data_IF_440223816506
#
_entry.id   IF_440223816506
#
_cell.length_a   1.000
_cell.length_b   1.000
_cell.length_c   1.000
_cell.angle_alpha   90.00
_cell.angle_beta   90.00
_cell.angle_gamma   90.00
#
_symmetry.space_group_name_H-M   'P 1'
#
loop_
_entity.id
_entity.type
_entity.pdbx_description
1 polymer ?
#
# COMPACT_ATOMS: atom_id res chain seq x y z
N UNK A 1 -3.74 -16.90 40.33
CA UNK A 1 -3.42 -18.04 39.59
C UNK A 1 -2.99 -17.48 38.10
N UNK A 2 -1.58 -16.26 38.15
CA UNK A 2 -1.45 -16.34 36.44
C UNK A 2 -0.49 -17.55 35.89
N UNK A 3 -0.97 -17.31 34.65
CA UNK A 3 -0.04 -18.28 34.26
C UNK A 3 0.19 -17.80 32.72
N UNK A 4 1.43 -17.95 33.03
CA UNK A 4 2.74 -17.63 32.54
C UNK A 4 2.43 -17.94 31.14
N UNK A 5 2.10 -17.51 30.00
CA UNK A 5 2.17 -17.52 28.74
C UNK A 5 3.98 -17.28 28.51
N UNK A 6 4.41 -18.80 28.21
CA UNK A 6 5.84 -18.99 27.65
C UNK A 6 6.50 -17.94 27.01
N UNK A 7 7.66 -17.21 27.61
CA UNK A 7 8.66 -16.41 26.53
C UNK A 7 8.38 -16.96 25.19
N UNK A 8 8.11 -16.10 24.31
CA UNK A 8 8.26 -15.93 22.59
C UNK A 8 9.06 -15.08 22.90
N UNK A 9 10.71 -15.13 22.42
CA UNK A 9 11.59 -14.36 22.08
C UNK A 9 10.93 -13.34 21.30
N UNK A 10 10.99 -11.89 21.59
CA UNK A 10 10.36 -10.91 20.52
C UNK A 10 11.04 -10.70 18.95
N UNK A 11 10.83 -11.87 18.54
CA UNK A 11 11.77 -11.65 17.37
C UNK A 11 11.53 -10.35 16.29
N UNK A 12 12.48 -9.54 16.78
CA UNK A 12 12.20 -7.89 15.55
C UNK A 12 11.86 -8.59 14.49
N UNK A 13 10.69 -7.85 13.73
CA UNK A 13 10.35 -8.01 12.45
C UNK A 13 11.78 -7.64 11.47
N UNK A 14 12.40 -6.68 11.81
CA UNK A 14 13.64 -6.50 11.16
C UNK A 14 15.02 -6.94 11.36
N UNK A 15 16.13 -7.51 10.86
CA UNK A 15 17.47 -7.96 11.09
C UNK A 15 18.35 -7.04 10.49
N UNK A 16 18.97 -6.21 11.17
CA UNK A 16 19.89 -5.39 10.84
C UNK A 16 21.24 -6.09 10.54
N UNK A 17 21.79 -6.05 9.77
CA UNK A 17 22.93 -6.33 8.79
C UNK A 17 24.10 -5.47 8.59
N UNK A 18 25.21 -5.09 8.98
CA UNK A 18 26.17 -4.40 8.95
C UNK A 18 27.27 -4.79 7.75
N UNK A 19 27.21 -5.59 7.47
CA UNK A 19 28.00 -6.18 6.25
C UNK A 19 27.61 -5.95 4.85
N UNK A 20 25.93 -6.16 4.57
CA UNK A 20 24.86 -5.35 3.46
C UNK A 20 25.22 -3.92 3.58
N UNK A 21 25.78 -4.22 1.75
CA UNK A 21 26.48 -3.16 1.22
C UNK A 21 26.93 -1.85 1.70
N UNK A 22 28.03 -2.45 2.85
CA UNK A 22 28.91 -1.82 3.83
C UNK A 22 29.59 -0.81 3.31
N UNK A 23 30.16 -0.44 2.12
CA UNK A 23 31.11 0.56 1.45
C UNK A 23 29.99 1.41 1.01
N UNK A 24 28.57 1.03 0.48
CA UNK A 24 27.55 2.20 -0.03
C UNK A 24 26.82 2.80 1.44
N UNK A 25 27.11 2.25 2.04
CA UNK A 25 26.53 2.76 3.54
C UNK A 25 26.96 3.62 4.18
N UNK A 26 28.85 3.51 4.11
CA UNK A 26 29.57 4.52 4.12
C UNK A 26 29.47 5.64 3.78
N UNK A 27 29.09 5.71 1.81
CA UNK A 27 28.69 7.16 0.99
C UNK A 27 27.53 7.71 1.40
N UNK A 28 26.29 6.78 1.71
CA UNK A 28 25.17 7.00 2.15
C UNK A 28 25.60 8.71 2.97
N UNK A 29 26.35 8.38 3.82
CA UNK A 29 26.41 9.46 4.93
C UNK A 29 26.92 10.82 4.70
N UNK A 30 27.86 10.69 3.30
CA UNK A 30 28.40 11.85 2.74
C UNK A 30 27.03 12.71 2.03
N UNK A 31 26.52 12.02 1.93
CA UNK A 31 24.68 12.47 0.71
C UNK A 31 23.98 12.75 1.54
N UNK A 32 24.00 12.98 3.30
CA UNK A 32 23.52 12.76 4.53
C UNK A 32 22.58 11.74 4.40
N UNK A 33 22.33 11.14 3.58
CA UNK A 33 21.13 9.56 3.47
C UNK A 33 21.37 8.92 5.17
N UNK A 34 20.35 8.71 5.55
CA UNK A 34 20.05 7.76 7.08
C UNK A 34 19.37 6.72 6.81
N UNK A 35 20.13 5.26 6.85
CA UNK A 35 19.45 4.28 6.29
C UNK A 35 19.98 3.05 7.07
N UNK A 36 18.98 1.95 7.33
CA UNK A 36 19.38 0.93 7.58
C UNK A 36 19.26 -0.62 7.16
N UNK A 37 20.55 -0.88 6.68
CA UNK A 37 20.53 -1.98 5.81
C UNK A 37 20.56 -3.47 6.63
N UNK A 38 19.51 -4.52 5.89
CA UNK A 38 19.06 -5.76 6.65
C UNK A 38 17.97 -6.30 5.90
N UNK A 39 17.21 -7.37 6.53
CA UNK A 39 16.32 -8.40 6.24
C UNK A 39 14.99 -8.05 6.71
N UNK A 40 14.13 -8.48 6.42
CA UNK A 40 12.69 -8.74 7.12
C UNK A 40 12.61 -10.36 7.57
N UNK A 41 12.46 -10.72 8.88
CA UNK A 41 12.43 -11.66 9.19
C UNK A 41 10.90 -11.87 9.02
N UNK A 42 10.21 -12.73 7.84
CA UNK A 42 9.34 -13.07 7.42
C UNK A 42 9.71 -14.55 6.79
N UNK A 43 8.90 -15.05 5.87
CA UNK A 43 9.36 -16.19 4.87
C UNK A 43 9.95 -15.46 3.73
N UNK A 44 10.88 -16.08 2.74
CA UNK A 44 12.42 -15.62 1.70
C UNK A 44 13.35 -14.54 2.37
N UNK A 45 13.26 -14.18 3.41
CA UNK A 45 14.48 -13.09 4.08
C UNK A 45 14.57 -12.13 3.59
N UNK A 46 13.62 -11.61 2.92
CA UNK A 46 13.64 -9.99 1.68
C UNK A 46 15.40 -9.34 2.29
N UNK A 47 15.56 -8.86 1.11
CA UNK A 47 16.55 -7.58 1.51
C UNK A 47 15.38 -6.06 1.78
N UNK A 48 16.16 -5.50 3.17
CA UNK A 48 15.29 -4.11 3.28
C UNK A 48 16.38 -3.20 3.29
N UNK A 49 15.79 -2.09 3.08
CA UNK A 49 15.92 -0.64 3.09
C UNK A 49 15.56 0.23 3.89
N UNK A 50 15.52 0.05 5.59
CA UNK A 50 14.65 1.60 5.90
C UNK A 50 15.39 2.20 5.88
N UNK A 51 14.07 3.86 5.33
CA UNK A 51 14.68 4.92 5.03
C UNK A 51 14.44 6.01 6.20
N UNK A 52 15.43 6.66 6.94
CA UNK A 52 14.61 7.93 7.83
C UNK A 52 14.86 9.34 6.84
N UNK A 53 13.80 9.37 7.20
CA UNK A 53 13.53 10.81 6.02
C UNK A 53 12.85 12.36 6.89
N UNK A 54 13.30 11.87 8.00
CA UNK A 54 12.98 13.08 9.38
C UNK A 54 13.79 14.15 8.75
N UNK A 55 15.06 14.39 8.47
CA UNK A 55 16.15 15.14 8.10
C UNK A 55 15.21 16.35 6.71
N UNK A 56 14.22 15.76 6.39
CA UNK A 56 13.76 16.12 5.20
C UNK A 56 12.43 17.37 5.69
N UNK A 57 11.87 17.23 6.95
CA UNK A 57 11.28 18.17 7.69
C UNK A 57 11.51 19.84 7.82
N UNK A 58 12.65 19.97 7.57
CA UNK A 58 12.95 21.20 7.78
C UNK A 58 13.19 21.62 6.48
N UNK A 59 13.39 21.12 5.05
CA UNK A 59 13.40 21.51 3.99
C UNK A 59 11.98 20.84 3.01
N UNK A 60 10.83 21.14 3.69
CA UNK A 60 9.71 20.73 3.20
C UNK A 60 9.13 21.31 1.98
N UNK A 61 9.46 22.86 2.03
CA UNK A 61 9.01 23.19 1.03
C UNK A 61 9.48 23.26 0.14
N UNK A 62 11.24 23.65 -0.07
CA UNK A 62 11.65 22.88 -1.33
C UNK A 62 11.65 21.87 -1.88
N UNK A 63 11.13 20.65 -1.18
CA UNK A 63 10.75 19.60 -2.01
C UNK A 63 9.59 19.82 -2.37
N UNK A 64 8.33 20.32 -2.05
CA UNK A 64 7.50 20.48 -2.34
C UNK A 64 6.95 21.26 -3.18
N UNK A 65 7.98 22.61 -3.19
CA UNK A 65 8.34 23.30 -4.73
C UNK A 65 9.00 22.79 -5.96
N UNK A 66 9.67 22.01 -5.45
CA UNK A 66 9.96 21.08 -6.87
C UNK A 66 8.64 20.09 -7.37
N UNK A 67 8.07 19.52 -6.83
CA UNK A 67 6.95 18.61 -7.33
C UNK A 67 5.65 19.89 -7.69
N UNK A 68 5.66 21.10 -7.19
CA UNK A 68 4.80 22.14 -8.01
C UNK A 68 5.38 22.87 -9.20
N UNK A 69 6.74 22.86 -9.14
CA UNK A 69 7.30 23.29 -10.74
C UNK A 69 7.45 22.13 -11.49
N UNK A 70 7.63 20.83 -11.30
CA UNK A 70 7.62 19.66 -12.40
C UNK A 70 6.77 19.65 -12.43
N UNK A 71 5.51 19.23 -11.30
CA UNK A 71 4.58 18.60 -12.18
C UNK A 71 3.05 19.14 -11.41
N UNK A 72 2.91 20.39 -11.17
CA UNK A 72 2.19 21.20 -10.85
C UNK A 72 1.44 20.52 -9.66
N UNK A 73 1.60 19.94 -9.09
CA UNK A 73 1.51 19.54 -8.02
C UNK A 73 1.41 20.44 -6.58
N UNK A 74 0.14 20.73 -6.83
CA UNK A 74 -0.27 21.74 -5.33
C UNK A 74 -0.42 20.48 -3.96
N UNK A 75 0.24 21.74 -2.93
CA UNK A 75 0.36 21.06 -1.67
C UNK A 75 -0.38 22.30 -0.83
N UNK A 76 -0.75 23.24 -0.80
CA UNK A 76 -1.36 24.11 -0.37
C UNK A 76 -2.34 23.68 0.50
N UNK A 77 -2.69 24.15 2.19
CA UNK A 77 -3.78 23.58 2.90
C UNK A 77 -3.68 21.98 3.42
N UNK A 78 -2.15 21.25 2.24
CA UNK A 78 -2.03 19.62 2.68
C UNK A 78 -2.05 19.16 4.11
N UNK A 79 -2.89 18.26 4.30
CA UNK A 79 -2.70 17.84 5.93
C UNK A 79 -1.14 17.12 5.60
N UNK A 80 -1.20 16.66 7.22
CA UNK A 80 0.73 16.51 7.20
C UNK A 80 0.30 14.83 6.53
N UNK A 81 -0.19 13.69 6.89
CA UNK A 81 -0.09 12.70 5.95
C UNK A 81 0.46 12.79 4.58
N UNK A 82 -0.28 13.91 3.72
CA UNK A 82 0.12 14.07 2.66
C UNK A 82 1.65 14.33 2.21
N UNK A 83 1.95 15.56 3.12
CA UNK A 83 3.81 16.45 3.63
C UNK A 83 4.29 14.89 3.74
N UNK A 84 3.93 14.04 4.39
CA UNK A 84 5.26 12.84 5.33
C UNK A 84 5.19 12.11 4.29
N UNK A 85 3.80 11.64 3.67
CA UNK A 85 4.12 10.53 2.16
C UNK A 85 5.07 10.94 1.30
N UNK A 86 5.04 12.54 0.83
CA UNK A 86 5.48 12.68 -0.17
C UNK A 86 7.49 13.19 0.24
N UNK A 87 7.40 13.31 1.33
CA UNK A 87 8.86 13.53 2.08
C UNK A 87 9.69 12.11 1.80
N UNK A 88 8.66 11.01 2.17
CA UNK A 88 8.63 9.74 2.22
C UNK A 88 9.62 9.10 1.00
N UNK A 89 8.27 9.31 0.16
CA UNK A 89 8.68 9.02 -1.51
C UNK A 89 9.99 9.86 -1.78
N UNK A 90 10.28 10.70 -1.76
CA UNK A 90 11.57 11.94 -2.06
C UNK A 90 12.38 11.06 -1.52
N UNK A 91 12.82 10.82 -0.20
CA UNK A 91 13.89 10.13 0.50
C UNK A 91 14.32 8.82 0.24
N UNK A 92 12.92 8.12 -0.31
CA UNK A 92 13.06 6.54 -0.86
C UNK A 92 14.05 6.65 -2.16
N UNK A 93 13.43 7.53 -3.18
CA UNK A 93 13.73 8.07 -4.43
C UNK A 93 15.82 8.60 -4.28
N UNK A 94 15.63 9.74 -3.61
CA UNK A 94 17.27 9.72 -3.23
C UNK A 94 17.81 8.34 -2.62
N UNK A 95 17.03 7.18 -1.97
CA UNK A 95 17.79 6.41 -1.91
C UNK A 95 18.50 5.26 -2.98
N UNK A 96 17.45 4.98 -3.75
CA UNK A 96 17.50 4.67 -4.83
C UNK A 96 18.59 5.11 -5.58
N UNK A 97 18.33 6.32 -6.02
CA UNK A 97 19.49 7.09 -6.57
C UNK A 97 20.72 6.79 -6.28
N UNK A 98 21.24 7.08 -5.33
CA UNK A 98 22.12 6.84 -4.32
C UNK A 98 23.02 5.24 -4.84
N UNK A 99 21.64 4.07 -4.60
CA UNK A 99 22.02 2.77 -4.41
C UNK A 99 22.47 2.11 -5.96
N UNK A 100 21.53 2.92 -6.75
CA UNK A 100 22.00 2.78 -8.31
C UNK A 100 23.39 2.90 -9.14
N UNK A 101 23.24 4.41 -8.34
CA UNK A 101 24.63 5.55 -8.96
C UNK A 101 26.02 4.49 -8.59
N UNK A 102 26.03 3.83 -7.30
CA UNK A 102 27.21 3.35 -6.67
C UNK A 102 27.40 2.15 -6.79
N UNK A 103 25.97 0.95 -7.25
CA UNK A 103 26.65 -0.63 -6.94
C UNK A 103 25.75 -0.82 -8.61
N UNK A 104 25.29 -0.02 -9.22
CA UNK A 104 24.12 -0.96 -10.54
C UNK A 104 25.90 -0.36 -11.95
N UNK A 105 26.26 -1.37 -12.78
CA UNK A 105 27.02 -1.11 -13.74
C UNK A 105 25.74 -0.55 -14.83
N UNK A 106 26.50 0.34 -15.85
CA UNK A 106 25.24 0.98 -16.98
C UNK A 106 24.94 0.16 -17.95
N UNK A 107 25.02 -1.58 -17.98
CA UNK A 107 24.67 -1.95 -18.66
C UNK A 107 23.50 -3.13 -17.33
N UNK A 108 22.83 -2.83 -16.76
CA UNK A 108 21.96 -3.30 -16.16
C UNK A 108 20.98 -2.70 -15.92
N UNK A 109 19.96 -3.95 -16.14
CA UNK A 109 17.91 -3.05 -16.14
C UNK A 109 17.35 -2.87 -14.75
N UNK A 110 17.42 -1.68 -14.31
CA UNK A 110 16.60 -1.46 -13.47
C UNK A 110 15.44 -1.30 -13.05
N UNK A 111 14.39 -2.00 -12.02
CA UNK A 111 12.68 -1.67 -12.26
C UNK A 111 12.85 -1.12 -10.57
N UNK A 112 12.03 0.08 -10.69
CA UNK A 112 11.40 0.57 -9.52
C UNK A 112 10.09 0.30 -9.33
N UNK A 113 9.21 -0.46 -8.41
CA UNK A 113 8.20 -0.34 -7.80
C UNK A 113 7.34 0.29 -6.85
N UNK A 114 6.67 1.01 -7.23
CA UNK A 114 5.98 2.35 -5.76
C UNK A 114 4.56 1.27 -5.98
N UNK A 115 4.07 1.11 -4.25
CA UNK A 115 2.57 0.93 -4.07
C UNK A 115 2.28 1.98 -3.73
N UNK A 116 1.43 2.38 -3.96
CA UNK A 116 0.08 3.73 -3.63
C UNK A 116 0.32 4.40 -3.54
N UNK A 117 -0.26 5.84 -3.80
CA UNK A 117 -0.05 7.28 -3.81
C UNK A 117 0.96 7.62 -2.90
N UNK A 118 1.11 6.97 -1.81
CA UNK A 118 1.93 7.84 -0.88
C UNK A 118 3.49 7.38 -1.01
N UNK A 119 4.04 6.58 -2.15
CA UNK A 119 4.89 6.28 -2.43
C UNK A 119 5.26 6.93 -4.17
N UNK A 120 3.57 7.44 -4.94
CA UNK A 120 4.26 8.31 -5.61
C UNK A 120 5.05 9.65 -5.87
N UNK A 121 5.56 9.95 -4.77
CA UNK A 121 6.59 10.69 -4.88
C UNK A 121 7.90 10.63 -5.30
N UNK A 122 7.95 9.24 -4.69
CA UNK A 122 9.45 8.70 -4.96
C UNK A 122 9.48 8.59 -6.81
N UNK A 123 8.32 8.11 -7.57
CA UNK A 123 7.88 7.25 -9.05
C UNK A 123 8.53 8.61 -9.35
N UNK A 124 7.43 9.17 -9.30
CA UNK A 124 7.65 10.85 -10.19
C UNK A 124 9.09 11.11 -9.84
N UNK A 125 10.00 11.12 -8.70
CA UNK A 125 11.33 11.88 -8.81
C UNK A 125 12.37 10.98 -9.63
N UNK A 126 12.07 9.63 -9.86
CA UNK A 126 12.79 8.65 -10.56
C UNK A 126 12.45 8.64 -12.07
N UNK A 127 11.18 9.54 -12.10
CA UNK A 127 10.83 9.04 -13.60
C UNK A 127 11.58 10.80 -14.37
N UNK A 128 11.81 11.72 -13.50
CA UNK A 128 12.44 13.01 -14.13
C UNK A 128 14.03 12.94 -13.72
N UNK A 129 14.19 12.37 -12.38
CA UNK A 129 15.80 12.21 -12.90
C UNK A 129 16.74 11.02 -13.16
N UNK A 130 16.32 10.19 -13.15
CA UNK A 130 17.04 8.87 -13.86
C UNK A 130 15.66 8.06 -14.88
N UNK A 131 16.17 8.85 -16.53
CA UNK A 131 15.55 8.10 -17.03
C UNK A 131 15.73 6.76 -17.51
N UNK A 132 16.28 6.08 -17.44
CA UNK A 132 17.26 4.83 -17.61
C UNK A 132 16.54 3.64 -16.54
N UNK A 133 15.71 4.01 -15.56
CA UNK A 133 15.34 2.82 -14.32
C UNK A 133 13.76 3.10 -14.91
N UNK A 134 13.18 1.73 -15.16
CA UNK A 134 11.71 1.65 -15.22
C UNK A 134 10.75 1.56 -14.03
N UNK A 135 10.34 2.31 -14.13
CA UNK A 135 9.30 2.51 -13.22
C UNK A 135 7.63 1.23 -13.05
N UNK A 136 7.45 1.16 -12.29
CA UNK A 136 5.68 0.18 -11.85
C UNK A 136 5.21 0.67 -11.17
N UNK A 137 3.67 1.60 -11.09
CA UNK A 137 2.92 1.98 -10.16
C UNK A 137 1.76 0.79 -9.92
N UNK A 138 1.78 0.73 -8.79
CA UNK A 138 0.24 -0.59 -8.26
C UNK A 138 -0.25 0.41 -7.19
N UNK A 139 -1.89 0.41 -7.92
CA UNK A 139 -2.50 0.89 -6.82
C UNK A 139 -4.56 -0.02 -6.87
N UNK A 140 -4.01 -0.60 -5.14
CA UNK A 140 -5.15 -1.69 -4.54
C UNK A 140 -6.15 -0.94 -4.40
N UNK A 141 -6.56 0.61 -4.55
CA UNK A 141 -7.84 0.89 -4.34
C UNK A 141 -7.57 2.44 -4.81
N UNK A 142 -8.37 3.47 -5.50
CA UNK A 142 -8.36 4.76 -5.43
C UNK A 142 -8.79 5.40 -4.25
N UNK A 143 -8.27 6.91 -3.69
CA UNK A 143 -7.98 7.56 -3.07
C UNK A 143 -9.43 8.14 -2.92
N UNK A 144 -9.75 8.78 -4.38
CA UNK A 144 -11.56 8.76 -4.44
C UNK A 144 -12.32 8.05 -4.29
N UNK A 145 -12.29 7.04 -4.77
CA UNK A 145 -13.29 5.54 -4.61
C UNK A 145 -13.48 5.19 -3.06
N UNK A 146 -12.31 5.18 -2.47
CA UNK A 146 -12.15 4.23 -0.82
C UNK A 146 -13.19 6.11 -0.18
N UNK A 147 -12.95 7.30 -0.43
CA UNK A 147 -13.74 8.13 0.41
C UNK A 147 -15.04 8.52 -0.48
N UNK A 148 -15.69 8.10 -1.88
CA UNK A 148 -16.84 7.73 -1.70
C UNK A 148 -17.54 6.92 -0.98
N UNK A 149 -16.88 5.34 -1.00
CA UNK A 149 -17.52 4.64 -0.34
C UNK A 149 -17.63 4.42 1.06
N UNK A 150 -16.81 4.94 1.83
CA UNK A 150 -16.15 5.49 3.45
C UNK A 150 -17.17 6.69 3.71
N UNK A 151 -17.64 7.41 2.73
CA UNK A 151 -18.90 8.64 2.94
C UNK A 151 -20.42 8.03 3.07
N UNK A 152 -20.80 7.07 2.34
CA UNK A 152 -21.91 6.30 2.33
C UNK A 152 -22.27 6.83 0.88
N UNK A 153 -21.56 7.17 0.02
CA UNK A 153 -22.02 7.28 -1.59
C UNK A 153 -22.17 5.77 -1.95
N UNK A 154 -22.52 5.61 -2.88
CA UNK A 154 -22.99 3.92 -3.71
C UNK A 154 -21.81 4.00 -4.96
N UNK A 155 -20.34 3.94 -4.76
CA UNK A 155 -19.61 4.10 -5.25
C UNK A 155 -19.61 2.85 -6.93
N UNK A 156 -19.92 2.34 -7.31
CA UNK A 156 -19.99 1.17 -8.55
C UNK A 156 -21.22 1.45 -8.98
N UNK A 157 -22.75 1.49 -8.50
CA UNK A 157 -23.81 1.62 -8.70
C UNK A 157 -23.83 3.86 -9.99
N UNK A 158 -23.32 4.21 -9.41
CA UNK A 158 -22.83 5.89 -9.80
C UNK A 158 -21.86 6.50 -10.36
N UNK A 159 -20.84 5.38 -10.51
CA UNK A 159 -19.43 6.14 -10.70
C UNK A 159 -19.19 6.73 -11.65
N UNK A 160 -20.10 6.48 -12.55
CA UNK A 160 -19.90 7.00 -14.61
C UNK A 160 -20.35 8.70 -14.02
N UNK A 161 -21.22 8.74 -12.95
CA UNK A 161 -22.00 10.48 -12.59
C UNK A 161 -20.58 11.17 -11.45
N UNK A 162 -19.89 10.76 -11.04
CA UNK A 162 -18.67 10.82 -10.55
C UNK A 162 -17.92 12.24 -10.83
N UNK A 163 -17.81 13.73 -10.81
CA UNK A 163 -16.58 13.96 -11.41
C UNK A 163 -15.34 13.77 -10.62
N UNK A 164 -14.13 13.30 -11.15
CA UNK A 164 -13.34 12.99 -10.35
C UNK A 164 -12.78 13.55 -9.28
N UNK A 165 -12.16 15.59 -9.62
CA UNK A 165 -11.78 16.11 -9.14
C UNK A 165 -12.99 16.72 -7.95
N UNK A 166 -14.12 17.09 -8.52
CA UNK A 166 -15.34 17.33 -7.28
C UNK A 166 -15.18 16.78 -6.59
N UNK A 167 -15.18 15.00 -6.72
CA UNK A 167 -15.36 14.33 -5.72
C UNK A 167 -14.02 14.24 -4.76
N UNK A 168 -12.87 14.64 -5.31
CA UNK A 168 -11.77 14.67 -4.71
C UNK A 168 -11.80 16.42 -3.50
N UNK A 169 -12.01 17.09 -4.16
CA UNK A 169 -12.05 18.36 -3.43
C UNK A 169 -13.35 18.47 -2.43
N UNK A 170 -14.30 17.75 -2.69
CA UNK A 170 -15.60 17.61 -1.48
C UNK A 170 -14.80 16.83 -0.55
N UNK A 171 -14.54 15.42 -0.41
CA UNK A 171 -14.03 14.88 0.53
C UNK A 171 -12.63 15.39 1.22
N UNK A 172 -12.02 16.44 0.73
CA UNK A 172 -10.75 17.50 1.15
C UNK A 172 -9.19 16.16 0.55
N UNK A 173 -9.22 15.32 -0.17
CA UNK A 173 -8.30 14.48 -0.48
C UNK A 173 -7.70 15.15 -1.89
N UNK A 174 -7.58 16.18 -2.41
CA UNK A 174 -7.44 16.57 -3.91
C UNK A 174 -6.05 16.21 -3.99
N UNK A 175 -5.16 16.46 -2.78
CA UNK A 175 -3.90 16.59 -2.62
C UNK A 175 -2.95 15.01 -3.32
N UNK A 176 -3.86 14.17 -2.58
CA UNK A 176 -3.38 12.91 -2.51
C UNK A 176 -3.93 12.38 -4.04
N UNK A 177 -5.34 12.39 -4.69
CA UNK A 177 -5.74 12.45 -5.35
C UNK A 177 -5.26 12.96 -7.08
N UNK A 178 -4.55 14.49 -6.77
CA UNK A 178 -3.55 14.53 -7.72
C UNK A 178 -2.56 13.59 -8.40
N UNK A 179 -1.80 13.48 -6.71
CA UNK A 179 -0.37 12.47 -7.04
C UNK A 179 -0.53 11.21 -7.30
N UNK A 180 -1.62 10.50 -7.02
CA UNK A 180 -2.11 9.66 -7.53
C UNK A 180 -2.27 9.29 -8.55
N UNK A 181 -3.28 10.37 -9.47
CA UNK A 181 -3.21 10.67 -10.92
C UNK A 181 -2.06 10.54 -11.59
N UNK A 182 -0.94 11.39 -11.36
CA UNK A 182 -0.26 12.04 -11.80
C UNK A 182 0.88 10.39 -11.74
N UNK A 183 1.24 10.25 -10.63
CA UNK A 183 1.82 8.55 -10.55
C UNK A 183 1.39 7.86 -11.42
N UNK A 184 0.42 8.02 -11.33
CA UNK A 184 -0.51 6.94 -12.70
C UNK A 184 -0.43 7.14 -13.81
N UNK A 185 -0.53 8.18 -14.32
CA UNK A 185 -0.18 8.56 -15.33
C UNK A 185 1.31 9.19 -15.83
N UNK A 186 2.24 8.66 -15.38
CA UNK A 186 3.77 8.55 -15.44
C UNK A 186 4.80 8.03 -15.38
N UNK A 187 4.07 6.25 -14.57
CA UNK A 187 4.36 5.44 -14.85
C UNK A 187 5.08 4.32 -16.18
N UNK A 188 6.15 3.63 -16.30
CA UNK A 188 6.22 3.35 -17.76
C UNK A 188 4.75 1.89 -17.52
N UNK A 189 4.85 1.46 -16.19
CA UNK A 189 3.89 0.18 -16.23
C UNK A 189 3.25 0.70 -15.26
N UNK A 190 1.37 0.50 -15.00
CA UNK A 190 0.73 0.94 -14.38
C UNK A 190 -0.58 -0.78 -14.16
N UNK A 191 -0.48 -0.75 -12.65
CA UNK A 191 -1.17 -1.90 -12.77
C UNK A 191 -2.38 -1.80 -11.77
N UNK A 192 -3.26 -2.41 -11.28
CA UNK A 192 -4.74 -2.54 -10.53
C UNK A 192 -4.16 -4.11 -9.88
N UNK A 193 -4.42 -4.10 -9.00
CA UNK A 193 -5.19 -5.40 -8.03
C UNK A 193 -5.98 -6.40 -8.37
N UNK A 194 -6.99 -5.29 -9.70
CA UNK A 194 -8.23 -6.37 -9.74
C UNK A 194 -9.15 -5.73 -10.62
N UNK A 195 -9.86 -6.45 -11.79
CA UNK A 195 -10.69 -5.44 -12.79
C UNK A 195 -11.65 -4.24 -12.69
N UNK A 196 -12.59 -4.92 -11.18
CA UNK A 196 -13.18 -3.34 -10.63
C UNK A 196 -11.96 -2.33 -10.17
N UNK A 197 -11.11 -2.72 -9.44
CA UNK A 197 -10.21 -1.30 -9.43
C UNK A 197 -9.38 -1.59 -11.10
N UNK A 198 -9.45 -1.52 -12.03
CA UNK A 198 -8.61 -0.84 -13.01
C UNK A 198 -10.44 -0.30 -13.79
N UNK A 199 -11.12 -0.33 -13.89
CA UNK A 199 -12.54 0.26 -13.88
C UNK A 199 -12.39 1.78 -13.09
N UNK A 200 -12.36 1.32 -11.94
CA UNK A 200 -12.24 2.87 -10.92
C UNK A 200 -11.20 3.32 -11.47
N UNK A 201 -9.56 3.26 -11.74
CA UNK A 201 -8.61 3.73 -12.04
C UNK A 201 -8.89 4.49 -13.53
N UNK A 202 -9.19 3.90 -14.18
CA UNK A 202 -9.73 4.18 -15.84
C UNK A 202 -10.76 5.60 -15.42
N UNK A 203 -11.52 5.53 -14.42
CA UNK A 203 -12.46 6.46 -14.51
C UNK A 203 -11.86 7.66 -13.60
N UNK A 204 -11.13 7.58 -12.42
CA UNK A 204 -10.85 8.90 -11.18
C UNK A 204 -9.78 8.72 -11.81
N UNK A 205 -8.86 8.18 -12.54
CA UNK A 205 -7.21 8.73 -12.75
C UNK A 205 -6.79 8.65 -14.34
N UNK A 206 -8.07 8.31 -15.11
CA UNK A 206 -8.09 8.44 -16.35
C UNK A 206 -6.95 7.78 -17.12
N UNK A 207 -6.37 7.40 -16.28
CA UNK A 207 -5.09 6.00 -16.71
C UNK A 207 -5.61 4.42 -16.86
N UNK A 208 -5.77 3.71 -17.99
CA UNK A 208 -6.43 2.11 -17.82
C UNK A 208 -4.97 1.78 -17.36
N UNK A 209 -5.50 0.63 -16.14
CA UNK A 209 -4.41 -0.55 -16.18
C UNK A 209 -3.76 -0.98 -17.32
N UNK A 210 -2.18 -1.10 -17.08
CA UNK A 210 -1.64 -2.05 -18.02
C UNK A 210 -1.94 -4.05 -17.81
N UNK A 211 -1.79 -3.84 -16.74
CA UNK A 211 -1.76 -5.27 -16.20
C UNK A 211 -2.54 -5.10 -14.68
N UNK A 212 -3.54 -6.55 -14.52
CA UNK A 212 -3.94 -7.07 -13.46
C UNK A 212 -2.90 -7.65 -12.27
N UNK A 213 -2.45 -7.27 -11.49
CA UNK A 213 -1.81 -7.92 -10.32
C UNK A 213 -2.14 -8.50 -9.32
N UNK A 214 -2.96 -9.59 -8.79
CA UNK A 214 -3.87 -10.20 -7.93
C UNK A 214 -3.16 -10.43 -6.56
N UNK A 215 -3.69 -9.72 -5.93
CA UNK A 215 -2.95 -10.60 -4.44
C UNK A 215 -2.99 -11.92 -4.18
N UNK A 216 -2.13 -12.29 -4.18
CA UNK A 216 -1.81 -14.00 -4.01
C UNK A 216 -1.51 -14.28 -2.52
N UNK A 217 -2.23 -15.49 -2.32
CA UNK A 217 -2.34 -16.11 -0.80
C UNK A 217 -1.28 -17.66 -0.72
N UNK A 218 -0.80 -17.48 0.58
CA UNK A 218 -0.05 -18.36 0.71
C UNK A 218 -0.42 -19.79 1.10
N UNK A 219 -0.80 -21.15 0.36
CA UNK A 219 -1.52 -22.14 0.19
C UNK A 219 -1.80 -22.87 1.86
N UNK A 220 -0.10 -22.88 1.93
CA UNK A 220 0.33 -23.31 3.52
C UNK A 220 -0.62 -22.81 4.87
N UNK A 221 -1.15 -21.82 4.78
CA UNK A 221 -1.70 -21.26 5.24
C UNK A 221 -3.30 -21.94 5.81
N UNK A 222 -3.82 -22.37 4.82
CA UNK A 222 -4.83 -23.25 5.11
C UNK A 222 -4.51 -24.61 5.22
N UNK A 223 -5.06 -25.19 6.07
CA UNK A 223 -4.55 -26.54 6.90
C UNK A 223 -5.39 -27.64 5.80
N UNK A 224 -4.63 -28.73 6.11
CA UNK A 224 -5.56 -30.05 5.00
C UNK A 224 -6.99 -30.17 5.12
N UNK A 225 -7.68 -30.64 4.33
CA UNK A 225 -8.93 -30.75 4.16
C UNK A 225 -9.80 -31.30 5.87
N UNK A 226 -8.89 -32.44 6.23
CA UNK A 226 -9.49 -32.66 7.51
C UNK A 226 -9.56 -32.39 8.73
N UNK A 227 -8.11 -31.43 8.82
CA UNK A 227 -7.54 -30.36 10.01
C UNK A 227 -8.92 -28.96 9.79
N UNK A 228 -8.98 -28.69 8.41
CA UNK A 228 -9.76 -27.64 8.32
C UNK A 228 -11.51 -27.83 8.76
N UNK A 229 -12.04 -29.30 8.25
CA UNK A 229 -12.83 -29.56 8.25
C UNK A 229 -13.54 -29.70 9.94
N UNK A 230 -12.44 -29.98 10.51
CA UNK A 230 -12.56 -30.26 12.43
C UNK A 230 -12.86 -28.60 12.61
N UNK A 231 -11.78 -27.78 12.25
CA UNK A 231 -11.59 -26.61 12.47
C UNK A 231 -13.35 -26.07 12.35
N UNK A 232 -13.58 -26.12 11.43
CA UNK A 232 -14.71 -25.43 10.36
C UNK A 232 -16.05 -26.03 11.65
N UNK A 233 -15.84 -27.38 12.56
CA UNK A 233 -17.09 -27.38 12.85
C UNK A 233 -16.79 -26.81 14.25
N UNK A 234 -15.53 -26.69 14.83
CA UNK A 234 -15.18 -26.59 16.16
C UNK A 234 -15.90 -24.79 15.95
N UNK A 235 -15.19 -23.91 15.06
CA UNK A 235 -15.61 -22.54 15.17
C UNK A 235 -17.12 -22.40 14.82
N UNK A 236 -17.91 -23.28 14.20
CA UNK A 236 -19.40 -23.32 14.02
C UNK A 236 -19.93 -23.61 15.35
N UNK A 237 -19.44 -24.36 16.06
CA UNK A 237 -20.12 -24.31 17.37
C UNK A 237 -19.59 -23.70 18.62
N UNK A 238 -18.81 -22.73 18.61
CA UNK A 238 -18.86 -21.65 19.07
C UNK A 238 -19.22 -20.35 18.86
N UNK A 239 -19.61 -19.97 17.58
CA UNK A 239 -20.46 -19.19 16.80
C UNK A 239 -22.03 -19.59 17.41
N UNK A 240 -22.23 -20.80 17.60
CA UNK A 240 -23.80 -20.70 17.94
C UNK A 240 -24.00 -20.94 19.32
N UNK A 241 -22.58 -20.85 20.41
CA UNK A 241 -22.93 -20.67 21.68
C UNK A 241 -23.29 -19.53 21.70
N UNK A 242 -22.36 -18.71 21.03
CA UNK A 242 -22.60 -16.94 21.44
C UNK A 242 -23.20 -16.36 20.78
N UNK A 243 -24.54 -16.97 19.70
CA UNK A 243 -25.40 -16.44 19.23
C UNK A 243 -26.61 -17.04 20.47
N UNK A 244 -26.63 -17.89 20.74
CA UNK A 244 -27.58 -18.51 21.82
C UNK A 244 -27.68 -17.35 22.95
N UNK A 245 -26.69 -17.05 23.49
CA UNK A 245 -25.51 -16.36 24.59
C UNK A 245 -26.50 -15.04 24.10
N UNK A 246 -26.15 -14.30 23.22
CA UNK A 246 -27.09 -13.28 22.49
C UNK A 246 -28.55 -13.00 22.74
N UNK A 247 -29.32 -14.34 22.14
CA UNK A 247 -30.80 -14.22 22.32
C UNK A 247 -31.30 -14.41 23.20
N UNK A 248 -31.00 -15.16 24.29
CA UNK A 248 -31.42 -15.46 25.69
C UNK A 248 -32.00 -16.71 25.56
N UNK A 249 -31.97 -17.81 24.25
CA UNK A 249 -32.81 -18.85 23.86
C UNK A 249 -32.08 -19.93 22.99
N UNK A 250 -32.24 -21.40 23.22
CA UNK A 250 -31.52 -22.45 22.23
C UNK A 250 -31.96 -22.00 20.66
N UNK A 251 -30.64 -21.66 20.31
CA UNK A 251 -30.99 -21.52 18.82
C UNK A 251 -30.82 -23.37 18.16
N UNK A 252 -31.90 -23.52 17.33
CA UNK A 252 -32.03 -25.51 16.50
C UNK A 252 -30.99 -24.87 15.21
N UNK A 253 -30.19 -26.11 15.53
CA UNK A 253 -29.43 -26.11 14.25
C UNK A 253 -30.20 -26.40 13.43
N UNK A 254 -31.31 -26.61 12.94
CA UNK A 254 -32.16 -27.21 12.04
C UNK A 254 -32.86 -26.07 10.42
N UNK A 255 -31.55 -25.41 10.16
CA UNK A 255 -32.01 -24.84 9.35
C UNK A 255 -31.58 -25.73 7.81
N UNK A 256 -31.34 -26.63 7.38
CA UNK A 256 -31.29 -27.01 5.77
C UNK A 256 -32.49 -26.21 4.96
N UNK A 257 -31.62 -25.18 3.97
CA UNK A 257 -32.50 -24.41 3.00
C UNK A 257 -33.50 -23.81 2.39
N UNK A 258 -33.80 -22.43 3.02
CA UNK A 258 -35.33 -22.21 2.69
C UNK A 258 -36.41 -22.59 1.86
N UNK A 259 -37.37 -23.24 2.59
CA UNK A 259 -38.73 -22.44 1.57
C UNK A 259 -39.37 -22.18 2.44
N UNK A 260 -38.91 -20.26 1.80
CA UNK A 260 -39.96 -19.51 2.54
C UNK A 260 -41.12 -19.28 2.02
N UNK A 261 -42.43 -20.34 2.91
CA UNK A 261 -43.59 -19.55 3.16
C UNK A 261 -43.45 -18.72 4.10
N UNK A 262 -43.82 -17.38 3.46
CA UNK A 262 -44.26 -16.39 4.51
C UNK A 262 -46.14 -16.37 4.46
N UNK A 263 -46.73 -16.86 5.90
CA UNK A 263 -47.98 -16.58 5.65
C UNK A 263 -48.45 -15.56 6.84
N UNK A 264 -48.72 -14.39 6.49
CA UNK A 264 -49.25 -12.99 7.38
C UNK A 264 -48.34 -12.81 8.30
#
# INVERSE_FOLDING_TARGET
MVQTCGNIPKTTSFVEDTELFKSWKANTENEGLRVRVGRWNIAGNPLVILVDFSRYFANKNEILRYYWDTYQLDSLNSSWDYIESVLFGYAAAKVIESFVNFNVASRENIICHFHEWMTGSGLLYVEDKMPKVGSVFTTHATVVGRSIAGNGYPLYNTMKGYQPEEMAYRFGVQHKHFLEKIAAKTADCFTTVSDITAQESLHFLGRKADVITPNGFEDSFVPNAKTFTKKRKDAKKQLHNVAQALVGYSLNEKHKNGSHKRTL
#
